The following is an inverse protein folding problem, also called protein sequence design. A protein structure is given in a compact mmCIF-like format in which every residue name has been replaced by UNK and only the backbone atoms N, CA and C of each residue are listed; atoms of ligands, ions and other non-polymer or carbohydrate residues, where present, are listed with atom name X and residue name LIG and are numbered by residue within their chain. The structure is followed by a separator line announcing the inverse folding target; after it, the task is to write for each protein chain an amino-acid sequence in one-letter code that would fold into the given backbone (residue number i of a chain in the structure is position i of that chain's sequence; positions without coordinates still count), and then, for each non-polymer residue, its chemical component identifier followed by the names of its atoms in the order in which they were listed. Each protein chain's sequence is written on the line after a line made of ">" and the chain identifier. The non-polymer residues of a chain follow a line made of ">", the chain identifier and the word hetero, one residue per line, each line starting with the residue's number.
data_IF_734143883686
#
_entry.id   IF_734143883686
#
_cell.length_a   1.000
_cell.length_b   1.000
_cell.length_c   1.000
_cell.angle_alpha   90.00
_cell.angle_beta   90.00
_cell.angle_gamma   90.00
#
_symmetry.space_group_name_H-M   'P 1'
#
loop_
_entity.id
_entity.type
_entity.pdbx_description
1 polymer ?
#
# COMPACT_ATOMS: atom_id res chain seq x y z
N UNK A 1 -6.60 -3.86 -10.24
CA UNK A 1 -6.93 -3.65 -11.14
C UNK A 1 -8.20 -3.05 -11.37
N UNK A 2 -8.92 -3.07 -9.64
CA UNK A 2 -10.32 -2.35 -9.60
C UNK A 2 -10.25 -1.37 -8.98
N UNK A 3 -9.07 -1.16 -8.21
CA UNK A 3 -9.04 -0.27 -7.10
C UNK A 3 -10.13 -0.82 -5.77
N UNK A 4 -9.90 -1.72 -5.50
CA UNK A 4 -11.07 -1.93 -4.67
C UNK A 4 -10.54 -3.67 -3.86
N UNK A 5 -10.69 -3.70 -2.44
CA UNK A 5 -10.20 -4.71 -1.80
C UNK A 5 -12.04 -5.81 -1.27
N UNK A 6 -11.67 -7.22 -1.72
CA UNK A 6 -12.56 -7.76 -1.74
C UNK A 6 -12.57 -8.96 -0.12
N UNK A 7 -13.40 -8.68 0.38
CA UNK A 7 -13.42 -9.91 1.64
C UNK A 7 -14.58 -10.43 1.41
N UNK A 8 -14.55 -12.26 1.41
CA UNK A 8 -15.89 -13.19 1.16
C UNK A 8 -15.58 -13.84 2.74
N UNK A 9 -17.14 -13.94 3.37
CA UNK A 9 -17.18 -15.26 4.08
C UNK A 9 -18.51 -16.19 3.95
N UNK A 10 -17.60 -17.32 3.88
CA UNK A 10 -19.25 -18.11 3.55
C UNK A 10 -18.98 -19.33 4.87
N UNK A 11 -20.15 -19.46 5.31
CA UNK A 11 -20.60 -20.81 6.01
C UNK A 11 -20.49 -22.31 5.61
N UNK A 12 -19.90 -23.04 6.12
CA UNK A 12 -19.96 -24.06 5.81
C UNK A 12 -21.68 -24.75 5.85
N UNK A 13 -22.43 -24.32 7.28
CA UNK A 13 -23.82 -23.98 7.10
C UNK A 13 -24.47 -23.38 7.06
N UNK A 14 -25.94 -23.01 6.60
CA UNK A 14 -26.56 -22.38 6.13
C UNK A 14 -27.02 -21.38 7.25
N UNK A 15 -26.87 -20.19 7.11
CA UNK A 15 -27.85 -18.96 8.42
C UNK A 15 -27.09 -19.20 8.86
N UNK A 16 -25.51 -19.35 8.90
CA UNK A 16 -24.06 -19.34 10.09
C UNK A 16 -23.62 -18.14 10.26
N UNK A 17 -23.61 -17.09 8.86
CA UNK A 17 -22.65 -16.07 9.06
C UNK A 17 -23.82 -14.84 10.04
N UNK A 18 -23.40 -13.81 10.77
CA UNK A 18 -23.89 -13.41 11.78
C UNK A 18 -22.40 -11.80 11.76
N UNK A 19 -22.50 -11.01 10.90
CA UNK A 19 -21.35 -9.79 10.82
C UNK A 19 -21.88 -8.67 10.91
N UNK A 20 -20.99 -7.61 11.65
CA UNK A 20 -21.13 -6.55 11.99
C UNK A 20 -19.99 -5.71 11.23
N UNK A 21 -19.98 -5.41 10.16
CA UNK A 21 -18.80 -3.85 9.64
C UNK A 21 -18.96 -2.75 10.59
N UNK A 22 -18.16 -2.29 11.23
CA UNK A 22 -18.11 -0.56 11.77
C UNK A 22 -16.58 -0.26 11.67
N UNK A 23 -16.95 0.58 11.89
CA UNK A 23 -15.73 1.89 11.37
C UNK A 23 -15.46 2.49 12.64
N UNK A 24 -13.59 1.80 13.34
CA UNK A 24 -12.97 1.85 14.50
C UNK A 24 -12.01 3.46 14.32
N UNK A 25 -12.56 4.60 14.49
CA UNK A 25 -11.59 5.94 14.45
C UNK A 25 -10.07 5.20 15.10
N UNK A 26 -9.33 5.65 14.37
CA UNK A 26 -7.89 5.41 15.30
C UNK A 26 -7.18 6.31 15.73
N UNK A 27 -8.00 7.72 15.09
CA UNK A 27 -7.26 8.98 16.03
C UNK A 27 -8.42 9.86 16.72
N UNK A 28 -8.30 10.22 17.63
CA UNK A 28 -8.79 10.79 18.79
C UNK A 28 -8.65 12.29 17.86
N UNK A 29 -9.83 13.07 17.94
CA UNK A 29 -9.73 14.79 17.91
C UNK A 29 -9.97 14.90 16.02
N UNK A 30 -10.08 14.11 15.13
CA UNK A 30 -10.83 14.50 14.32
C UNK A 30 -12.31 13.78 13.88
N UNK A 31 -12.97 14.43 13.70
CA UNK A 31 -14.72 13.85 13.78
C UNK A 31 -14.97 13.48 12.33
N UNK A 32 -14.55 11.94 11.73
CA UNK A 32 -14.56 12.11 10.39
C UNK A 32 -16.43 11.70 10.41
N UNK A 33 -16.92 12.03 9.25
CA UNK A 33 -18.37 11.33 9.00
C UNK A 33 -18.64 10.18 8.66
N UNK A 34 -19.01 9.86 9.28
CA UNK A 34 -19.26 7.75 9.33
C UNK A 34 -21.03 7.85 9.21
N UNK A 35 -21.39 7.48 8.19
CA UNK A 35 -22.93 7.06 8.02
C UNK A 35 -23.35 6.23 7.10
N UNK A 36 -24.56 5.19 7.02
CA UNK A 36 -24.68 4.20 5.92
C UNK A 36 -25.50 4.66 5.09
N UNK A 37 -24.91 4.71 3.74
CA UNK A 37 -26.25 5.07 2.67
C UNK A 37 -26.53 3.67 1.74
N UNK A 38 -27.30 3.71 1.81
CA UNK A 38 -27.71 2.28 1.21
C UNK A 38 -27.17 1.00 2.09
N UNK A 39 -26.54 0.23 0.72
CA UNK A 39 -25.64 -1.02 1.07
C UNK A 39 -24.40 -0.98 1.82
N UNK A 40 -24.42 0.58 1.89
CA UNK A 40 -22.39 1.03 2.27
C UNK A 40 -22.39 1.92 3.44
N UNK A 41 -21.43 1.30 3.77
CA UNK A 41 -20.45 2.36 4.73
C UNK A 41 -19.62 3.18 4.23
N UNK A 42 -19.88 4.35 4.44
CA UNK A 42 -19.18 5.86 4.38
C UNK A 42 -18.17 6.23 5.28
N UNK A 43 -17.02 6.18 4.94
CA UNK A 43 -16.45 7.33 6.06
C UNK A 43 -15.62 8.62 5.29
N UNK A 44 -15.81 9.95 5.80
CA UNK A 44 -15.28 10.98 5.31
C UNK A 44 -14.30 11.61 6.40
N UNK A 45 -13.40 12.05 6.33
CA UNK A 45 -12.08 12.50 6.73
C UNK A 45 -11.45 13.34 6.15
N UNK A 46 -10.68 14.15 6.67
CA UNK A 46 -9.72 15.60 6.43
C UNK A 46 -8.59 15.14 7.14
N UNK A 47 -7.49 15.29 7.19
CA UNK A 47 -6.37 15.43 7.89
C UNK A 47 -5.97 16.42 8.72
N UNK A 48 -5.37 16.44 9.54
CA UNK A 48 -5.57 18.42 10.72
C UNK A 48 -4.45 18.83 9.64
N UNK A 49 -3.06 18.75 9.48
CA UNK A 49 -2.16 18.96 9.19
C UNK A 49 -1.53 19.85 7.63
N UNK A 50 -2.99 19.44 6.68
CA UNK A 50 -2.68 19.46 4.92
C UNK A 50 -3.97 19.69 4.66
N UNK A 51 -5.59 19.36 5.40
CA UNK A 51 -6.39 19.51 5.12
C UNK A 51 -6.76 18.22 3.84
N UNK A 52 -5.87 17.21 3.40
CA UNK A 52 -6.15 16.17 2.86
C UNK A 52 -7.54 15.70 3.24
N UNK A 53 -8.30 15.65 1.91
CA UNK A 53 -9.36 14.23 2.21
C UNK A 53 -8.92 13.18 2.03
N UNK A 54 -9.67 12.68 2.66
CA UNK A 54 -9.98 10.62 2.69
C UNK A 54 -11.56 10.60 2.45
N UNK A 55 -11.69 9.54 1.70
CA UNK A 55 -13.09 9.03 1.89
C UNK A 55 -12.54 7.05 1.98
N UNK A 56 -13.05 6.40 2.46
CA UNK A 56 -13.42 5.30 2.58
C UNK A 56 -14.87 4.51 2.15
N UNK A 57 -15.33 3.53 1.29
CA UNK A 57 -16.42 3.41 1.12
C UNK A 57 -16.35 1.99 1.33
N UNK A 58 -17.26 0.97 2.06
CA UNK A 58 -17.62 -0.24 2.26
C UNK A 58 -18.93 -0.83 1.47
N UNK A 59 -19.62 -1.19 0.62
CA UNK A 59 -20.68 -1.86 0.17
C UNK A 59 -20.49 -2.94 1.26
N UNK A 60 -21.59 -3.85 1.38
CA UNK A 60 -22.20 -5.12 1.80
C UNK A 60 -23.12 -5.89 0.82
N UNK A 61 -22.63 -7.55 0.51
CA UNK A 61 -23.55 -8.47 -0.09
C UNK A 61 -23.71 -9.35 0.58
N UNK A 62 -24.78 -10.09 0.76
CA UNK A 62 -25.36 -11.17 1.22
C UNK A 62 -25.78 -11.55 0.40
N UNK A 63 -25.94 -13.04 0.85
CA UNK A 63 -26.78 -14.50 0.21
C UNK A 63 -27.70 -15.23 1.25
N UNK A 64 -28.87 -15.09 1.69
CA UNK A 64 -29.50 -15.57 2.78
C UNK A 64 -29.38 -14.75 4.07
N UNK A 65 -29.96 -14.53 5.16
CA UNK A 65 -30.26 -14.23 6.30
C UNK A 65 -30.82 -12.49 6.13
N UNK A 66 -30.90 -11.67 7.11
CA UNK A 66 -31.24 -10.40 7.14
C UNK A 66 -30.23 -8.66 7.13
N UNK A 67 -30.21 -8.25 6.62
CA UNK A 67 -29.66 -6.90 7.32
C UNK A 67 -30.20 -6.24 8.54
N UNK A 68 -29.96 -5.63 9.37
CA UNK A 68 -30.32 -5.11 10.82
C UNK A 68 -29.78 -3.93 10.44
N UNK A 69 -30.91 -2.71 10.33
CA UNK A 69 -30.99 -1.45 10.15
C UNK A 69 -31.26 -0.88 11.79
N UNK A 70 -30.75 -0.41 12.21
CA UNK A 70 -30.80 0.23 14.03
C UNK A 70 -30.77 1.69 14.04
N UNK A 71 -30.34 2.41 13.12
CA UNK A 71 -29.63 4.11 12.68
C UNK A 71 -28.18 3.64 13.40
N UNK A 72 -27.80 3.13 13.68
CA UNK A 72 -26.51 3.18 13.78
C UNK A 72 -25.76 2.95 12.71
N UNK A 73 -23.69 4.08 12.30
CA UNK A 73 -23.28 3.74 11.42
C UNK A 73 -22.42 2.29 11.64
N UNK A 74 -23.50 1.52 11.48
CA UNK A 74 -22.48 -0.38 10.75
C UNK A 74 -23.50 -0.68 9.46
N UNK A 75 -22.79 -1.65 9.22
CA UNK A 75 -23.01 -2.64 8.58
C UNK A 75 -23.59 -3.90 9.07
N UNK A 76 -25.01 -4.68 9.40
CA UNK A 76 -24.99 -5.86 10.08
C UNK A 76 -26.10 -6.64 9.64
N UNK A 77 -25.49 -7.45 9.57
CA UNK A 77 -26.22 -9.03 8.49
C UNK A 77 -26.27 -10.34 9.82
N UNK A 78 -27.54 -10.44 9.58
CA UNK A 78 -27.95 -11.93 10.65
C UNK A 78 -28.00 -12.88 9.87
N UNK A 79 -28.03 -14.38 9.98
CA UNK A 79 -28.32 -15.74 9.78
C UNK A 79 -28.26 -15.83 7.91
N UNK A 80 -26.81 -15.06 7.43
CA UNK A 80 -26.48 -15.50 6.10
C UNK A 80 -26.11 -16.69 5.91
N UNK A 81 -25.91 -17.20 4.41
CA UNK A 81 -25.29 -18.33 3.94
C UNK A 81 -23.55 -17.69 3.77
N UNK A 82 -23.81 -16.23 3.16
CA UNK A 82 -22.33 -16.40 2.32
C UNK A 82 -22.62 -14.33 2.64
N UNK A 83 -21.28 -13.59 3.01
CA UNK A 83 -21.48 -12.30 3.36
C UNK A 83 -20.36 -11.84 2.50
N UNK A 84 -19.98 -10.39 1.50
CA UNK A 84 -18.58 -10.43 0.57
C UNK A 84 -19.24 -8.81 1.21
N UNK A 85 -17.91 -8.20 1.80
CA UNK A 85 -17.44 -7.08 2.01
C UNK A 85 -16.54 -6.00 0.63
N UNK A 86 -16.86 -4.99 0.56
CA UNK A 86 -16.19 -4.43 -1.20
C UNK A 86 -15.61 -3.43 -0.82
N UNK A 87 -14.15 -2.96 -0.56
CA UNK A 87 -13.92 -1.79 -0.01
C UNK A 87 -13.28 -1.00 -0.58
N UNK A 88 -13.32 0.46 -0.99
CA UNK A 88 -12.61 1.00 -2.07
C UNK A 88 -12.13 2.22 -0.97
N UNK A 89 -10.63 3.19 -1.01
CA UNK A 89 -10.45 3.78 -0.35
C UNK A 89 -9.56 5.08 -1.35
N UNK A 90 -9.70 6.06 -1.04
CA UNK A 90 -8.91 6.92 -1.94
C UNK A 90 -8.92 8.71 -1.15
N UNK A 91 -7.48 9.20 -1.24
CA UNK A 91 -7.35 10.77 -0.70
C UNK A 91 -7.65 11.78 -1.54
N UNK A 92 -7.34 12.95 -1.96
CA UNK A 92 -7.30 14.00 -2.74
C UNK A 92 -5.74 14.29 -3.09
N UNK A 93 -4.37 13.40 -2.72
CA UNK A 93 -3.14 13.58 -2.79
C UNK A 93 -3.08 13.15 -4.62
N UNK A 94 -2.87 14.37 -4.80
CA UNK A 94 -2.23 14.25 -6.43
C UNK A 94 -0.44 14.55 -6.23
N UNK A 95 0.34 13.79 -7.05
CA UNK A 95 1.34 13.74 -6.84
C UNK A 95 1.81 15.24 -8.36
N UNK A 96 2.94 16.17 -7.52
CA UNK A 96 3.26 17.31 -8.71
C UNK A 96 4.66 17.55 -8.90
N UNK A 97 4.88 17.25 -9.46
CA UNK A 97 6.58 17.30 -10.82
C UNK A 97 7.40 18.76 -10.32
N UNK A 98 5.66 19.49 -10.12
CA UNK A 98 6.54 21.40 -10.26
C UNK A 98 5.43 21.68 -9.22
N UNK A 99 5.40 21.71 -8.31
CA UNK A 99 4.99 22.48 -7.33
C UNK A 99 4.79 23.87 -7.11
N UNK A 100 3.76 24.93 -7.46
CA UNK A 100 4.09 25.94 -6.48
C UNK A 100 4.16 26.16 -4.89
N UNK A 101 5.38 26.32 -4.33
CA UNK A 101 5.75 26.46 -3.33
C UNK A 101 4.39 27.15 -2.16
N UNK A 102 4.40 28.28 -2.85
CA UNK A 102 3.16 29.08 -2.51
C UNK A 102 2.18 28.97 -2.74
N UNK A 103 1.56 27.82 -2.88
CA UNK A 103 0.40 27.21 -3.38
C UNK A 103 -0.13 26.09 -2.03
N UNK A 104 -1.24 26.58 -1.30
CA UNK A 104 -1.36 25.17 -0.44
C UNK A 104 -1.81 23.95 -0.55
N UNK A 105 -2.34 24.29 -2.38
CA UNK A 105 -3.28 22.83 -2.74
C UNK A 105 -2.24 21.79 -3.65
N UNK A 106 -0.67 22.61 -4.08
CA UNK A 106 -0.01 22.34 -4.75
C UNK A 106 0.08 20.67 -5.48
N UNK A 107 -0.63 19.71 -4.30
CA UNK A 107 -0.83 18.50 -4.39
C UNK A 107 -2.22 18.17 -3.66
N UNK A 108 -3.22 18.53 -4.17
CA UNK A 108 -4.48 18.19 -4.14
C UNK A 108 -4.92 18.14 -5.95
N UNK A 109 -5.60 17.14 -5.57
CA UNK A 109 -6.30 16.54 -6.67
C UNK A 109 -7.30 16.39 -6.71
N UNK A 110 -8.79 15.72 -7.25
CA UNK A 110 -10.07 14.95 -7.33
C UNK A 110 -10.22 15.05 -6.09
N UNK A 111 -11.63 14.83 -5.78
CA UNK A 111 -12.38 14.54 -4.50
C UNK A 111 -12.44 13.20 -4.33
N UNK A 112 -11.92 12.95 -3.41
CA UNK A 112 -11.75 10.92 -3.50
C UNK A 112 -13.33 10.51 -3.18
N UNK A 113 -14.30 11.20 -2.81
CA UNK A 113 -15.75 10.90 -2.77
C UNK A 113 -16.18 10.51 -4.09
N UNK A 114 -15.89 11.42 -4.81
CA UNK A 114 -15.97 10.74 -6.71
C UNK A 114 -15.43 9.43 -6.78
N UNK A 115 -14.23 9.68 -7.18
CA UNK A 115 -13.36 8.38 -7.35
C UNK A 115 -13.54 7.08 -6.82
N UNK A 116 -14.08 7.12 -5.32
CA UNK A 116 -14.11 6.07 -4.50
C UNK A 116 -16.17 5.72 -5.02
N UNK A 117 -16.66 6.75 -5.36
CA UNK A 117 -18.00 6.31 -5.30
C UNK A 117 -17.89 5.39 -6.82
N UNK A 118 -16.79 5.64 -8.42
CA UNK A 118 -17.11 5.13 -9.10
C UNK A 118 -16.44 4.15 -9.53
N UNK A 119 -15.65 3.67 -8.62
CA UNK A 119 -15.06 2.06 -8.36
C UNK A 119 -15.79 1.60 -7.31
N UNK A 120 -16.35 2.08 -6.47
CA UNK A 120 -17.72 1.06 -6.20
C UNK A 120 -18.54 0.82 -7.24
N UNK A 121 -19.28 1.83 -7.67
CA UNK A 121 -20.20 1.47 -8.86
C UNK A 121 -19.93 0.51 -9.78
N UNK A 122 -18.12 0.57 -10.29
CA UNK A 122 -17.87 -0.41 -11.35
C UNK A 122 -17.69 -2.10 -10.53
N UNK A 123 -17.20 -2.16 -9.51
CA UNK A 123 -17.41 -3.52 -8.06
C UNK A 123 -18.47 -3.89 -8.12
N UNK A 124 -19.48 -3.02 -7.73
CA UNK A 124 -20.71 -3.62 -7.40
C UNK A 124 -21.43 -3.74 -9.10
N UNK A 125 -21.30 -3.71 -9.72
CA UNK A 125 -21.74 -4.37 -10.81
C UNK A 125 -21.33 -5.59 -11.31
N UNK A 126 -20.15 -6.39 -10.89
CA UNK A 126 -19.19 -7.95 -10.85
C UNK A 126 -19.43 -8.46 -9.72
N UNK A 127 -19.69 -9.74 -9.92
CA UNK A 127 -19.77 -10.65 -9.67
C UNK A 127 -17.83 -10.86 -8.57
N UNK A 128 -18.44 -12.02 -7.66
CA UNK A 128 -17.36 -12.05 -6.66
C UNK A 128 -16.01 -12.53 -8.01
N UNK A 129 -16.73 -13.71 -8.41
CA UNK A 129 -15.61 -14.48 -9.55
C UNK A 129 -15.00 -13.34 -10.24
N UNK A 130 -15.98 -12.86 -11.05
CA UNK A 130 -15.25 -11.71 -11.90
C UNK A 130 -14.21 -10.58 -11.26
N UNK A 131 -14.61 -10.73 -10.09
CA UNK A 131 -13.63 -9.51 -9.60
C UNK A 131 -11.96 -10.86 -9.29
N UNK A 132 -11.71 -11.52 -8.78
CA UNK A 132 -11.14 -12.50 -8.44
C UNK A 132 -10.36 -12.75 -9.88
N UNK A 133 -11.33 -13.52 -11.05
CA UNK A 133 -10.49 -13.63 -12.19
C UNK A 133 -9.49 -12.14 -12.50
N UNK A 134 -10.10 -11.00 -12.62
CA UNK A 134 -9.05 -9.61 -12.69
C UNK A 134 -8.02 -9.29 -12.39
N UNK A 135 -8.34 -10.06 -10.91
CA UNK A 135 -7.23 -9.68 -9.62
C UNK A 135 -5.99 -11.16 -10.39
N UNK A 136 -6.71 -12.07 -10.59
CA UNK A 136 -5.34 -13.05 -11.09
C UNK A 136 -5.16 -12.67 -12.16
N UNK A 137 -6.03 -12.39 -13.25
CA UNK A 137 -4.73 -11.86 -14.37
C UNK A 137 -4.26 -10.74 -14.60
N UNK A 138 -3.98 -9.98 -13.74
CA UNK A 138 -3.59 -8.59 -13.27
C UNK A 138 -1.80 -9.20 -12.63
N UNK A 139 -2.06 -10.00 -11.61
CA UNK A 139 -1.42 -10.47 -10.32
C UNK A 139 -0.43 -11.81 -10.97
N UNK A 140 -0.68 -12.63 -11.54
CA UNK A 140 0.01 -14.37 -11.70
C UNK A 140 1.03 -13.92 -12.83
N UNK A 141 0.68 -12.86 -13.98
CA UNK A 141 1.37 -12.75 -15.18
C UNK A 141 2.98 -11.97 -14.52
N UNK A 142 2.99 -11.28 -14.15
CA UNK A 142 4.13 -10.84 -12.53
C UNK A 142 4.34 -11.65 -11.61
N UNK A 143 3.49 -11.91 -11.50
CA UNK A 143 4.02 -13.47 -9.85
C UNK A 143 4.82 -14.46 -10.66
N UNK A 144 4.88 -15.03 -11.73
CA UNK A 144 5.11 -16.51 -12.13
C UNK A 144 5.98 -16.11 -13.04
N UNK A 145 6.96 -15.08 -13.15
CA UNK A 145 7.91 -14.48 -13.94
C UNK A 145 9.19 -15.53 -13.30
N UNK A 146 9.34 -15.43 -12.15
CA UNK A 146 10.45 -15.78 -11.20
C UNK A 146 9.81 -16.75 -10.46
N UNK A 147 10.69 -17.80 -10.52
CA UNK A 147 10.32 -18.98 -9.60
C UNK A 147 12.24 -19.46 -8.62
N UNK A 148 11.96 -19.53 -7.69
CA UNK A 148 13.17 -19.65 -6.91
C UNK A 148 12.85 -21.17 -6.34
N UNK A 149 13.98 -22.11 -6.39
CA UNK A 149 13.90 -23.81 -6.42
C UNK A 149 15.54 -23.60 -5.35
N UNK A 150 15.82 -23.94 -4.24
CA UNK A 150 16.93 -24.65 -3.43
C UNK A 150 16.92 -25.85 -3.17
N UNK A 151 18.22 -26.81 -3.50
CA UNK A 151 17.92 -27.63 -3.33
C UNK A 151 17.00 -28.27 -4.19
N UNK A 152 16.20 -29.06 -5.30
CA UNK A 152 15.38 -29.31 -5.69
C UNK A 152 14.24 -28.68 -5.01
N UNK A 153 14.13 -28.46 -3.84
CA UNK A 153 12.80 -28.06 -3.50
C UNK A 153 12.48 -26.86 -3.64
N UNK A 154 11.17 -26.17 -4.99
CA UNK A 154 10.63 -24.83 -4.94
C UNK A 154 9.86 -24.57 -3.92
N UNK A 155 9.49 -23.02 -3.79
CA UNK A 155 8.62 -22.29 -3.07
C UNK A 155 7.25 -23.04 -4.19
N UNK A 156 5.72 -22.88 -3.05
CA UNK A 156 4.98 -23.69 -4.08
C UNK A 156 4.80 -22.32 -4.48
N UNK A 157 4.19 -23.07 -6.37
CA UNK A 157 3.31 -21.75 -7.01
C UNK A 157 1.85 -21.54 -6.79
N UNK A 158 1.32 -22.95 -6.06
CA UNK A 158 -0.29 -22.50 -6.55
C UNK A 158 -0.88 -23.85 -4.72
N UNK A 159 0.02 -23.91 -4.02
CA UNK A 159 -0.53 -24.62 -2.49
C UNK A 159 0.32 -24.51 -1.36
N UNK A 160 -0.62 -24.04 -0.34
CA UNK A 160 -0.06 -23.69 1.15
C UNK A 160 0.31 -24.88 1.56
N UNK A 161 0.25 -25.97 1.51
CA UNK A 161 0.87 -27.47 2.24
C UNK A 161 2.37 -27.55 1.47
N UNK A 162 3.25 -27.83 1.80
CA UNK A 162 4.62 -28.32 1.83
C UNK A 162 4.16 -29.79 2.25
N UNK A 163 5.15 -30.34 1.34
CA UNK A 163 4.72 -32.03 1.05
C UNK A 163 4.97 -32.41 2.87
N UNK A 164 5.82 -31.97 2.92
CA UNK A 164 5.53 -32.26 5.13
C UNK A 164 5.12 -32.00 5.96
N UNK A 165 3.77 -31.11 5.37
CA UNK A 165 2.77 -30.85 6.23
C UNK A 165 3.07 -30.31 7.18
N UNK A 166 4.41 -29.36 7.54
CA UNK A 166 4.38 -27.91 8.43
C UNK A 166 4.20 -26.92 7.67
N UNK A 167 3.50 -25.98 9.01
CA UNK A 167 2.91 -24.45 9.21
C UNK A 167 4.03 -23.80 8.96
N UNK A 168 3.97 -22.55 8.55
CA UNK A 168 5.60 -21.80 8.61
C UNK A 168 5.64 -21.11 9.91
N UNK A 169 4.81 -21.14 10.67
CA UNK A 169 5.46 -20.94 12.29
C UNK A 169 6.00 -21.78 12.43
N UNK A 170 5.54 -23.46 12.56
CA UNK A 170 6.58 -24.53 12.94
C UNK A 170 8.14 -24.15 11.75
N UNK A 171 8.10 -23.98 10.96
CA UNK A 171 8.93 -24.03 9.78
C UNK A 171 10.31 -23.05 10.15
N UNK A 172 9.65 -21.89 11.12
CA UNK A 172 10.27 -20.60 11.47
C UNK A 172 10.77 -21.29 12.83
N UNK A 173 10.20 -21.65 13.64
CA UNK A 173 10.53 -22.57 15.09
C UNK A 173 11.84 -23.38 14.84
N UNK A 174 11.72 -24.31 13.78
CA UNK A 174 12.74 -25.25 13.19
C UNK A 174 14.07 -24.53 13.05
N UNK A 175 14.12 -23.44 12.00
CA UNK A 175 15.13 -22.81 11.37
C UNK A 175 15.84 -22.06 12.56
N UNK A 176 15.32 -21.12 13.33
CA UNK A 176 15.56 -20.75 14.58
C UNK A 176 16.82 -21.61 15.53
N UNK A 177 16.73 -22.70 15.21
CA UNK A 177 17.36 -24.07 15.93
C UNK A 177 18.15 -24.14 15.31
N UNK A 178 18.88 -23.68 14.11
CA UNK A 178 19.66 -24.51 12.73
C UNK A 178 19.35 -25.33 12.17
N UNK A 179 18.05 -25.53 11.98
CA UNK A 179 17.79 -26.55 10.66
C UNK A 179 17.45 -26.43 9.52
N UNK A 180 18.22 -26.40 8.65
CA UNK A 180 18.40 -25.67 6.78
C UNK A 180 16.63 -26.06 6.73
N UNK A 181 16.44 -24.80 6.28
CA UNK A 181 14.50 -25.20 5.30
C UNK A 181 14.66 -24.78 3.93
N UNK A 182 15.45 -25.28 2.95
CA UNK A 182 15.18 -24.70 1.75
C UNK A 182 13.75 -23.95 0.98
N UNK A 183 12.92 -24.55 1.62
CA UNK A 183 11.06 -24.54 1.37
C UNK A 183 10.94 -23.21 1.30
N UNK A 184 11.48 -22.65 2.78
CA UNK A 184 11.22 -21.48 3.74
C UNK A 184 11.81 -20.49 3.00
N UNK A 185 13.22 -20.61 3.07
CA UNK A 185 13.80 -19.69 2.09
C UNK A 185 13.60 -19.07 0.74
N UNK A 186 12.93 -20.24 -0.08
CA UNK A 186 12.38 -19.80 -1.33
C UNK A 186 10.95 -18.96 -1.30
N UNK A 187 10.49 -19.81 -0.35
CA UNK A 187 9.19 -18.76 0.41
C UNK A 187 9.39 -17.24 0.70
N UNK A 188 10.10 -17.36 1.33
CA UNK A 188 10.43 -15.97 1.88
C UNK A 188 10.96 -14.86 0.79
N UNK A 189 11.88 -15.56 -0.35
CA UNK A 189 12.30 -14.84 -1.57
C UNK A 189 10.67 -14.38 -2.44
N UNK A 190 9.70 -15.43 -2.61
CA UNK A 190 8.79 -14.73 -3.65
C UNK A 190 7.97 -14.20 -2.66
N UNK A 191 7.87 -14.18 -1.22
CA UNK A 191 7.07 -13.43 -0.29
C UNK A 191 7.31 -11.66 -0.12
N UNK A 192 8.60 -11.70 -0.34
CA UNK A 192 9.22 -10.52 -0.79
C UNK A 192 8.50 -9.84 -2.01
N UNK A 193 8.83 -10.66 -3.33
CA UNK A 193 8.43 -10.10 -4.62
C UNK A 193 7.03 -9.56 -4.19
N UNK A 194 5.72 -10.60 -3.95
CA UNK A 194 4.69 -10.34 -3.46
C UNK A 194 4.04 -9.05 -2.58
N UNK A 195 5.11 -8.99 -1.81
CA UNK A 195 4.96 -7.81 -0.76
C UNK A 195 5.17 -6.36 -2.14
N UNK A 196 6.12 -6.32 -2.52
CA UNK A 196 6.59 -5.19 -3.72
C UNK A 196 5.66 -5.14 -5.20
N UNK A 197 4.91 -6.61 -5.92
CA UNK A 197 3.75 -6.64 -6.32
C UNK A 197 2.34 -5.57 -5.81
N UNK A 198 2.42 -5.89 -4.24
CA UNK A 198 1.00 -5.65 -3.46
C UNK A 198 1.12 -3.93 -3.25
N UNK A 199 2.32 -3.43 -3.07
CA UNK A 199 2.80 -2.01 -2.82
C UNK A 199 3.02 -1.24 -4.02
N UNK A 200 3.39 -1.92 -5.02
CA UNK A 200 4.22 -0.50 -5.75
C UNK A 200 3.89 -0.80 -7.10
N UNK A 201 2.59 -0.22 -7.89
CA UNK A 201 1.83 -0.09 -9.36
C UNK A 201 1.88 1.19 -9.81
N UNK A 202 2.47 1.31 -11.10
CA UNK A 202 2.00 2.19 -12.04
C UNK A 202 0.89 3.66 -11.52
N UNK A 203 0.84 4.86 -11.65
CA UNK A 203 -0.02 6.02 -11.07
C UNK A 203 -0.22 5.61 -9.15
N UNK A 204 0.91 5.26 -8.22
CA UNK A 204 0.56 5.17 -7.41
C UNK A 204 1.83 5.26 -6.52
N UNK A 205 2.14 5.68 -5.34
CA UNK A 205 3.15 6.07 -4.74
C UNK A 205 4.64 4.76 -4.05
N UNK A 206 5.38 4.66 -3.96
CA UNK A 206 6.01 4.24 -4.18
C UNK A 206 6.01 3.09 -2.56
N UNK A 207 6.20 2.15 -2.31
CA UNK A 207 6.53 1.36 -1.18
C UNK A 207 7.57 1.87 0.44
N UNK A 208 6.79 2.32 0.88
CA UNK A 208 7.45 3.29 2.22
C UNK A 208 8.21 2.39 2.94
N UNK A 209 8.40 2.73 4.46
CA UNK A 209 9.34 2.12 5.21
C UNK A 209 8.55 0.40 5.38
N UNK A 210 7.36 0.49 5.88
CA UNK A 210 6.00 -0.82 5.70
C UNK A 210 5.67 -1.21 4.50
N UNK A 211 5.97 -0.33 3.44
CA UNK A 211 5.33 -0.86 2.00
C UNK A 211 4.08 -0.43 2.26
N UNK A 212 2.82 -0.70 2.96
CA UNK A 212 1.66 -0.33 2.60
C UNK A 212 1.22 -0.73 3.81
N UNK A 213 1.80 -1.43 4.67
CA UNK A 213 1.22 -2.07 5.58
C UNK A 213 1.51 -1.89 7.01
N UNK A 214 0.59 -1.36 7.87
CA UNK A 214 0.90 -0.08 9.12
C UNK A 214 -0.71 -1.43 10.17
N UNK A 215 -0.35 -1.45 11.62
CA UNK A 215 -1.32 -2.11 12.15
C UNK A 215 -2.26 -1.05 13.11
N UNK A 216 -1.43 0.37 12.94
CA UNK A 216 -1.82 1.22 13.61
C UNK A 216 -1.48 2.87 12.98
N UNK A 217 -2.30 4.04 13.53
CA UNK A 217 -1.80 5.05 12.98
C UNK A 217 -0.08 5.67 13.31
N UNK A 218 0.53 5.39 14.24
CA UNK A 218 1.63 5.39 15.04
C UNK A 218 2.47 4.69 14.44
N UNK A 219 3.09 5.05 12.79
CA UNK A 219 4.24 3.94 12.90
C UNK A 219 5.70 4.51 13.03
N UNK A 220 7.04 3.39 12.99
CA UNK A 220 7.86 3.40 13.13
C UNK A 220 8.45 4.66 12.16
N UNK A 221 9.18 5.66 12.60
CA UNK A 221 9.62 6.40 11.23
C UNK A 221 8.55 7.10 10.93
N UNK A 222 7.40 7.41 11.14
CA UNK A 222 6.21 7.84 10.73
C UNK A 222 5.72 7.18 8.77
N UNK A 223 6.44 6.18 8.84
CA UNK A 223 5.66 5.28 7.40
C UNK A 223 6.66 6.28 6.55
N UNK A 224 7.93 7.43 6.52
CA UNK A 224 8.41 7.75 5.46
C UNK A 224 9.13 7.45 4.24
N UNK A 225 9.85 8.43 3.94
CA UNK A 225 10.95 7.30 2.96
C UNK A 225 12.43 7.84 3.32
N UNK A 226 12.97 6.64 3.75
CA UNK A 226 14.35 6.79 4.08
C UNK A 226 15.29 7.13 2.74
N UNK A 227 15.95 7.96 2.29
CA UNK A 227 16.87 8.01 1.25
C UNK A 227 18.19 7.23 1.29
N UNK A 228 18.74 7.15 2.26
CA UNK A 228 20.12 7.15 3.00
C UNK A 228 20.19 4.94 3.01
N UNK A 229 18.98 4.61 2.27
CA UNK A 229 19.26 2.76 2.16
C UNK A 229 17.97 2.16 1.95
N UNK A 230 17.01 2.73 2.96
CA UNK A 230 15.81 1.94 3.13
C UNK A 230 15.08 1.99 1.72
N UNK A 231 14.42 2.92 0.69
CA UNK A 231 14.24 2.76 -0.56
C UNK A 231 15.02 2.43 -1.60
N UNK A 232 16.34 2.66 -1.23
CA UNK A 232 16.80 2.04 -2.36
C UNK A 232 16.78 0.31 -2.56
N UNK A 233 16.79 -0.07 -0.82
CA UNK A 233 16.84 -1.35 -0.66
C UNK A 233 15.34 -2.02 -1.09
N UNK A 234 14.33 -1.33 -1.30
CA UNK A 234 13.20 -2.00 -1.50
C UNK A 234 12.79 -1.82 -3.01
N UNK A 235 13.72 -1.27 -4.32
CA UNK A 235 13.57 -0.95 -5.65
C UNK A 235 14.93 -1.87 -5.86
N UNK A 236 15.82 -2.04 -5.42
CA UNK A 236 17.28 -2.30 -5.83
C UNK A 236 17.19 -3.98 -6.36
N UNK A 237 16.10 -5.11 -6.39
CA UNK A 237 16.02 -6.60 -7.01
C UNK A 237 14.88 -6.03 -8.20
N UNK A 238 14.47 -4.94 -8.10
CA UNK A 238 13.08 -5.09 -9.11
C UNK A 238 13.42 -5.47 -10.38
N UNK A 239 14.91 -5.29 -11.18
CA UNK A 239 15.08 -5.85 -12.45
C UNK A 239 15.20 -7.24 -12.33
N UNK A 240 16.14 -7.91 -11.58
CA UNK A 240 16.60 -9.06 -10.92
C UNK A 240 15.44 -10.07 -10.85
N UNK A 241 14.64 -9.47 -9.82
CA UNK A 241 13.19 -9.78 -9.96
C UNK A 241 12.37 -10.14 -10.67
N UNK A 242 12.30 -9.44 -12.18
CA UNK A 242 11.13 -9.28 -13.26
C UNK A 242 9.99 -8.82 -12.71
N UNK A 243 10.33 -7.21 -12.34
CA UNK A 243 9.50 -6.74 -11.34
C UNK A 243 9.66 -5.36 -12.11
N UNK A 244 9.63 -5.20 -13.49
CA UNK A 244 9.85 -4.00 -13.69
C UNK A 244 8.72 -3.25 -13.83
N UNK A 245 7.36 -3.19 -13.59
CA UNK A 245 5.95 -2.74 -13.60
C UNK A 245 6.01 -2.07 -12.14
N UNK A 246 6.74 -2.98 -11.43
CA UNK A 246 6.55 -2.18 -9.63
C UNK A 246 7.78 -0.85 -9.74
N UNK A 247 8.34 -0.44 -10.80
CA UNK A 247 9.69 0.57 -10.62
C UNK A 247 9.49 1.73 -10.54
N UNK A 248 8.21 1.94 -11.66
CA UNK A 248 7.57 3.22 -11.88
C UNK A 248 7.01 4.34 -10.90
N UNK A 249 6.42 3.73 -10.05
CA UNK A 249 5.80 4.77 -8.67
C UNK A 249 7.97 5.47 -7.80
N UNK A 250 8.54 4.52 -8.50
CA UNK A 250 9.96 5.20 -7.52
C UNK A 250 10.55 6.03 -8.32
N UNK A 251 10.46 5.83 -9.78
CA UNK A 251 10.69 7.09 -10.70
C UNK A 251 9.77 8.05 -10.53
N UNK A 252 8.92 8.18 -10.61
CA UNK A 252 8.14 9.15 -10.28
C UNK A 252 8.55 9.98 -8.74
N UNK A 253 8.47 9.21 -7.90
CA UNK A 253 8.93 9.76 -6.58
C UNK A 253 10.26 10.74 -6.55
N UNK A 254 11.38 9.70 -7.15
CA UNK A 254 12.62 10.57 -7.52
C UNK A 254 12.29 11.91 -8.38
N UNK A 255 11.74 11.72 -9.03
CA UNK A 255 11.20 12.44 -10.38
C UNK A 255 10.69 13.76 -9.47
N UNK A 256 9.75 13.93 -8.75
CA UNK A 256 9.07 14.42 -7.91
C UNK A 256 9.89 15.19 -6.80
N UNK A 257 11.28 14.64 -6.43
CA UNK A 257 11.89 15.38 -5.44
C UNK A 257 12.76 16.54 -6.28
N UNK A 258 12.68 16.41 -7.27
CA UNK A 258 14.11 17.44 -8.44
C UNK A 258 13.78 18.76 -8.22
N UNK A 259 12.15 19.40 -8.04
CA UNK A 259 12.13 20.51 -8.40
C UNK A 259 12.17 21.10 -6.73
N UNK A 260 11.57 20.25 -5.78
CA UNK A 260 12.04 20.55 -4.14
C UNK A 260 13.43 20.84 -3.78
N UNK A 261 13.87 19.76 -4.36
CA UNK A 261 15.40 19.48 -3.95
C UNK A 261 16.16 20.46 -4.56
N UNK A 262 15.94 21.16 -5.91
CA UNK A 262 16.74 22.45 -6.31
C UNK A 262 16.33 24.02 -5.55
N UNK A 263 15.18 23.68 -4.71
CA UNK A 263 15.21 24.77 -4.05
C UNK A 263 16.20 24.54 -2.51
N UNK A 264 16.31 23.56 -1.71
CA UNK A 264 16.79 22.82 -1.28
C UNK A 264 18.28 23.00 -1.29
N UNK A 265 18.85 22.48 -2.69
CA UNK A 265 20.51 23.15 -3.02
C UNK A 265 20.83 24.19 -2.71
N UNK A 266 19.87 25.30 -3.18
CA UNK A 266 19.89 26.60 -3.35
C UNK A 266 20.49 27.62 -2.00
N UNK A 267 19.06 26.71 -0.81
CA UNK A 267 18.89 27.52 0.13
C UNK A 267 20.04 27.13 0.97
N UNK A 268 20.31 25.67 1.28
CA UNK A 268 21.24 25.08 2.27
C UNK A 268 22.91 25.39 1.66
N UNK A 269 22.93 24.73 0.54
CA UNK A 269 24.56 24.76 -0.06
C UNK A 269 24.53 25.67 -1.24
N UNK A 270 24.15 26.81 -0.96
CA UNK A 270 24.53 27.70 -2.61
C UNK A 270 24.94 26.92 -3.72
N UNK A 271 24.06 26.00 -3.77
CA UNK A 271 24.70 24.72 -4.99
C UNK A 271 23.36 24.82 -6.18
N UNK A 272 23.92 24.56 -7.38
CA UNK A 272 23.13 24.16 -8.96
C UNK A 272 22.85 22.81 -8.20
N UNK A 273 21.69 22.16 -9.23
CA UNK A 273 21.34 21.14 -9.08
C UNK A 273 19.96 20.66 -8.03
N UNK A 274 20.03 19.67 -7.84
CA UNK A 274 19.29 18.92 -6.60
C UNK A 274 19.68 18.53 -5.56
N UNK A 275 19.14 18.21 -4.47
CA UNK A 275 19.75 17.23 -3.34
C UNK A 275 18.37 16.65 -2.66
N UNK A 276 18.42 15.52 -1.84
CA UNK A 276 17.68 15.14 -1.18
C UNK A 276 18.34 14.41 0.77
N UNK A 277 17.38 14.92 1.60
CA UNK A 277 18.19 14.23 2.75
C UNK A 277 17.72 12.99 3.22
N UNK A 278 17.81 12.54 4.51
CA UNK A 278 17.20 11.13 4.48
C UNK A 278 15.60 10.80 5.01
N UNK A 279 15.29 12.01 5.44
CA UNK A 279 13.74 11.75 5.31
C UNK A 279 13.35 12.65 4.21
N UNK A 280 12.23 12.05 3.68
CA UNK A 280 11.37 12.35 2.90
C UNK A 280 9.80 11.52 2.82
N UNK A 281 8.90 12.87 2.13
CA UNK A 281 7.79 12.49 2.32
C UNK A 281 6.54 12.45 1.22
N UNK A 282 5.71 12.59 0.59
CA UNK A 282 5.18 12.32 -0.90
C UNK A 282 4.73 13.52 -1.46
N UNK A 283 4.89 14.80 -0.22
CA UNK A 283 5.05 16.14 -0.32
C UNK A 283 6.00 16.89 -0.86
N UNK A 284 7.18 16.37 -1.36
CA UNK A 284 8.48 17.04 -2.08
C UNK A 284 9.67 17.31 -0.68
N UNK A 285 9.47 17.07 0.34
CA UNK A 285 10.34 16.94 1.66
C UNK A 285 12.02 16.69 1.03
N UNK A 286 12.67 17.80 1.06
CA UNK A 286 14.26 17.78 0.98
C UNK A 286 14.96 17.99 1.67
N UNK A 287 14.35 19.02 2.59
CA UNK A 287 15.42 19.55 3.24
C UNK A 287 15.89 18.89 4.26
N UNK A 288 17.03 19.10 5.08
CA UNK A 288 17.91 18.62 6.52
C UNK A 288 16.64 18.85 7.51
N UNK A 289 16.17 18.02 8.48
CA UNK A 289 15.15 18.86 9.40
C UNK A 289 16.16 19.79 10.40
N UNK A 290 15.30 20.64 11.32
CA UNK A 290 16.05 21.46 12.01
C UNK A 290 16.36 21.30 13.80
N UNK A 291 17.48 21.76 13.76
CA UNK A 291 18.01 21.62 15.61
C UNK A 291 18.84 20.54 15.11
N UNK A 292 19.16 19.49 16.52
CA UNK A 292 19.81 18.81 16.75
C UNK A 292 19.88 17.06 15.73
N UNK A 293 18.18 17.33 15.28
CA UNK A 293 18.35 16.60 13.70
C UNK A 293 18.60 17.14 12.80
N UNK A 294 19.28 18.01 12.52
CA UNK A 294 19.72 18.48 11.11
C UNK A 294 20.95 17.26 10.59
N UNK A 295 21.87 17.35 11.71
CA UNK A 295 23.04 16.63 11.29
C UNK A 295 22.80 14.81 11.16
N UNK A 296 22.24 14.67 12.18
CA UNK A 296 21.20 13.25 11.95
C UNK A 296 20.54 12.79 10.14
N UNK A 297 20.16 13.97 9.78
CA UNK A 297 19.40 13.73 8.13
C UNK A 297 19.91 14.35 7.38
N UNK A 298 21.02 15.10 8.03
CA UNK A 298 21.76 15.24 6.13
C UNK A 298 22.29 14.06 5.65
N UNK A 299 22.21 13.84 3.77
CA UNK A 299 22.76 12.67 3.65
C UNK A 299 23.20 13.81 2.08
N UNK A 300 24.66 13.59 1.84
CA UNK A 300 25.16 14.46 0.34
C UNK A 300 24.61 13.51 -0.59
N UNK A 301 24.75 12.37 0.22
CA UNK A 301 24.90 11.15 -0.95
C UNK A 301 23.24 10.35 -1.57
N UNK A 302 22.55 11.12 -0.61
CA UNK A 302 21.06 10.80 -1.10
C UNK A 302 20.72 10.97 -2.27
N UNK A 303 20.59 12.35 -2.73
CA UNK A 303 20.46 12.44 -4.34
C UNK A 303 20.71 11.75 -5.51
N UNK A 304 22.55 11.88 -5.29
CA UNK A 304 23.18 10.92 -6.55
C UNK A 304 22.73 9.75 -6.44
N UNK A 305 22.58 8.80 -5.52
CA UNK A 305 22.38 7.49 -5.09
C UNK A 305 20.92 7.16 -5.51
N UNK A 306 19.77 7.99 -5.49
CA UNK A 306 18.75 7.79 -6.19
C UNK A 306 18.62 7.77 -7.50
N UNK A 307 19.27 8.75 -8.12
CA UNK A 307 19.32 9.28 -9.35
C UNK A 307 20.38 8.10 -10.28
N UNK A 308 21.27 7.46 -9.68
CA UNK A 308 22.26 6.09 -10.00
C UNK A 308 21.45 4.94 -10.30
N UNK A 309 20.29 4.90 -9.38
CA UNK A 309 18.92 3.56 -8.68
C UNK A 309 18.04 4.07 -9.95
N UNK A 310 17.91 5.01 -10.75
CA UNK A 310 17.14 5.56 -11.47
C UNK A 310 17.52 4.99 -12.87
N UNK A 311 19.10 5.26 -13.06
CA UNK A 311 19.92 4.71 -14.39
C UNK A 311 19.94 3.51 -14.25
N UNK A 312 19.71 2.74 -13.51
CA UNK A 312 20.17 1.41 -13.30
C UNK A 312 19.03 0.68 -13.85
N UNK A 313 17.77 1.48 -14.20
CA UNK A 313 16.59 1.14 -14.10
C UNK A 313 16.47 1.01 -15.84
N UNK A 314 16.95 2.10 -16.24
CA UNK A 314 17.30 2.58 -17.75
C UNK A 314 17.69 1.97 -18.51
N UNK A 315 19.02 0.98 -18.07
CA UNK A 315 19.75 0.31 -18.71
C UNK A 315 19.79 -1.16 -18.99
#
# INVERSE_FOLDING_TARGET
>A
PDNVLVMRYRADKKGMQNLTLRYLPTWEGYGPTVRVEGDELLYLGTLFNNDMKLTVRVAMRHKGGRVVRDGQPYLRVEGADEVEFILTADTDYKMNFNPDFNDPKAYAGVNPSLTTQQWMKAAKGMSYKRLLDRHLADYRPIFSRVSLALNGEAAPSSSPSSADGKTTPQRLANYRKGSPDPYLEALYFQYGRYLLIASSRAGNLPANLQGLWLANNDAPWHADYHNNINIQMNYWPVMQDGLEECAQPFVDYVRSLVKPGAVTARAYYGARGWTASISANPFGFTAPLRDRDMAWNLSPVAGPWLAAQVYDLYT
#
